data_IF_939694924020
#
_entry.id   IF_939694924020
#
_cell.length_a   1.000
_cell.length_b   1.000
_cell.length_c   1.000
_cell.angle_alpha   90.00
_cell.angle_beta   90.00
_cell.angle_gamma   90.00
#
_symmetry.space_group_name_H-M   'P 1'
#
loop_
_entity.id
_entity.type
_entity.pdbx_description
1 polymer ?
#
# COMPACT_ATOMS: atom_id res chain seq x y z
N UNK A 1 20.66 -17.61 5.05
CA UNK A 1 21.82 -15.63 4.61
C UNK A 1 22.54 -16.82 3.75
N UNK A 2 22.57 -16.23 2.00
CA UNK A 2 23.31 -17.44 0.91
C UNK A 2 24.86 -16.35 0.83
N UNK A 3 25.33 -16.55 2.23
CA UNK A 3 26.87 -15.99 2.37
C UNK A 3 27.56 -16.85 3.32
N UNK A 4 28.81 -17.47 3.31
CA UNK A 4 29.43 -18.26 4.11
C UNK A 4 29.35 -17.35 5.81
N UNK A 5 29.50 -15.85 5.33
CA UNK A 5 29.98 -15.37 6.72
C UNK A 5 28.69 -14.87 7.01
N UNK A 6 27.13 -15.33 6.68
CA UNK A 6 25.97 -14.49 7.36
C UNK A 6 25.99 -13.49 6.92
N UNK A 7 26.45 -12.40 5.59
CA UNK A 7 26.37 -11.18 5.61
C UNK A 7 26.80 -10.94 6.08
N UNK A 8 27.85 -10.68 7.48
CA UNK A 8 28.72 -9.92 8.07
C UNK A 8 29.53 -9.72 8.03
N UNK A 9 30.27 -7.90 7.89
CA UNK A 9 30.96 -7.11 7.26
C UNK A 9 31.55 -7.34 5.64
N UNK A 10 30.15 -7.85 5.41
CA UNK A 10 30.07 -7.80 3.53
C UNK A 10 28.97 -5.95 3.32
N UNK A 11 29.50 -5.51 2.32
CA UNK A 11 29.08 -4.67 1.90
C UNK A 11 28.74 -4.74 0.30
N UNK A 12 27.32 -4.48 0.22
CA UNK A 12 26.91 -4.58 -1.49
C UNK A 12 26.93 -3.63 -1.99
N UNK A 13 27.81 -2.75 -2.25
CA UNK A 13 26.96 -1.51 -2.77
C UNK A 13 27.43 -1.45 -4.53
N UNK A 14 27.84 -2.79 -5.08
CA UNK A 14 27.43 -3.04 -6.54
C UNK A 14 26.67 -4.14 -6.98
N UNK A 15 26.51 -4.91 -7.98
CA UNK A 15 25.96 -6.01 -8.85
C UNK A 15 27.02 -7.17 -8.09
N UNK A 16 28.62 -6.27 -8.61
CA UNK A 16 29.71 -7.51 -8.71
C UNK A 16 29.38 -7.99 -6.96
N UNK A 17 29.36 -7.40 -6.01
CA UNK A 17 29.67 -6.99 -5.02
C UNK A 17 28.63 -8.85 -3.96
N UNK A 18 27.73 -9.02 -4.77
CA UNK A 18 26.88 -10.05 -4.65
C UNK A 18 27.81 -11.22 -4.97
N UNK A 19 28.59 -11.36 -6.21
CA UNK A 19 28.97 -12.43 -6.59
C UNK A 19 30.73 -12.49 -6.28
N UNK A 20 31.08 -12.28 -5.44
CA UNK A 20 32.50 -11.85 -4.55
C UNK A 20 33.07 -13.06 -4.22
N UNK A 21 33.11 -14.26 -4.44
CA UNK A 21 32.86 -15.93 -4.24
C UNK A 21 32.79 -16.20 -2.10
N UNK A 22 31.95 -15.34 -1.77
CA UNK A 22 31.65 -15.82 -0.34
C UNK A 22 30.40 -16.26 -0.63
N UNK A 23 29.61 -16.46 -1.70
CA UNK A 23 28.77 -17.57 -1.86
C UNK A 23 28.20 -18.19 -1.34
N UNK A 24 27.37 -19.52 -0.59
CA UNK A 24 27.22 -20.30 -0.30
C UNK A 24 26.39 -21.41 -1.82
N UNK A 25 27.44 -21.57 -2.70
CA UNK A 25 27.21 -22.44 -4.35
C UNK A 25 25.79 -23.55 -3.68
N UNK A 26 26.37 -24.33 -2.67
CA UNK A 26 25.59 -25.21 -2.19
C UNK A 26 24.55 -25.27 -1.86
N UNK A 27 24.05 -23.73 -1.23
CA UNK A 27 22.92 -23.64 -0.64
C UNK A 27 21.90 -22.87 -1.63
N UNK A 28 22.77 -22.39 -2.33
CA UNK A 28 21.75 -21.94 -3.91
C UNK A 28 21.76 -22.49 -4.75
N UNK A 29 22.48 -23.70 -5.47
CA UNK A 29 21.71 -24.97 -5.86
C UNK A 29 20.35 -25.83 -5.54
N UNK A 30 20.82 -25.88 -3.74
CA UNK A 30 20.07 -26.77 -2.78
C UNK A 30 18.26 -25.63 -3.30
N UNK A 31 18.40 -24.49 -2.90
CA UNK A 31 17.11 -23.87 -2.91
C UNK A 31 16.37 -23.75 -4.77
N UNK A 32 17.29 -23.70 -5.33
CA UNK A 32 17.08 -23.34 -7.20
C UNK A 32 16.16 -24.54 -7.32
N UNK A 33 16.97 -26.34 -6.81
CA UNK A 33 16.23 -27.40 -7.31
C UNK A 33 15.17 -27.41 -6.37
N UNK A 34 15.11 -27.17 -5.36
CA UNK A 34 13.94 -27.33 -4.58
C UNK A 34 12.44 -26.63 -4.83
N UNK A 35 12.66 -25.46 -5.48
CA UNK A 35 11.96 -24.56 -6.17
C UNK A 35 11.30 -25.19 -7.35
N UNK A 36 12.46 -25.42 -8.18
CA UNK A 36 12.09 -26.00 -9.50
C UNK A 36 11.14 -27.46 -9.41
N UNK A 37 11.43 -28.07 -7.96
CA UNK A 37 10.87 -29.45 -7.77
C UNK A 37 9.11 -29.26 -7.36
N UNK A 38 9.75 -27.84 -6.37
CA UNK A 38 7.96 -27.70 -5.93
C UNK A 38 7.07 -27.48 -6.89
N UNK A 39 7.65 -26.82 -7.60
CA UNK A 39 6.32 -26.13 -9.05
C UNK A 39 6.30 -27.22 -9.85
N UNK A 40 7.37 -28.07 -10.18
CA UNK A 40 6.75 -29.31 -11.28
C UNK A 40 5.80 -30.44 -10.67
N UNK A 41 6.00 -30.64 -8.78
CA UNK A 41 4.78 -31.57 -8.51
C UNK A 41 3.66 -30.62 -8.08
N UNK A 42 3.59 -29.60 -7.84
CA UNK A 42 2.19 -28.58 -7.68
C UNK A 42 2.84 -27.06 -8.17
N UNK A 43 2.00 -26.76 -9.49
CA UNK A 43 2.00 -25.94 -10.27
C UNK A 43 1.30 -24.03 -9.57
N UNK A 44 0.96 -24.80 -8.71
CA UNK A 44 0.19 -23.53 -7.79
C UNK A 44 0.75 -23.63 -6.83
N UNK A 45 1.85 -23.97 -6.03
CA UNK A 45 2.67 -24.16 -4.74
C UNK A 45 3.25 -22.32 -5.16
N UNK A 46 3.40 -21.79 -4.07
CA UNK A 46 4.29 -20.28 -3.74
C UNK A 46 5.07 -20.86 -2.85
N UNK A 47 6.52 -19.73 -3.24
CA UNK A 47 7.87 -20.00 -2.65
C UNK A 47 8.09 -18.63 -2.36
N UNK A 48 8.48 -18.49 -1.15
CA UNK A 48 8.53 -17.03 -0.82
C UNK A 48 10.20 -16.69 -0.28
N UNK A 49 10.94 -15.98 -0.68
CA UNK A 49 12.53 -15.71 0.47
C UNK A 49 12.38 -14.94 1.19
N UNK A 50 13.09 -15.63 2.23
CA UNK A 50 13.36 -14.43 3.30
C UNK A 50 14.98 -14.17 3.17
N UNK A 51 15.36 -12.99 2.91
CA UNK A 51 16.60 -13.30 2.52
C UNK A 51 17.16 -11.76 2.53
N UNK A 52 17.97 -11.17 3.36
CA UNK A 52 18.33 -9.66 3.81
C UNK A 52 19.64 -9.14 2.95
N UNK A 53 20.40 -10.00 2.27
CA UNK A 53 21.49 -9.12 1.29
C UNK A 53 20.63 -8.55 0.44
N UNK A 54 19.84 -8.79 -0.30
CA UNK A 54 19.57 -8.38 -1.40
C UNK A 54 19.89 -8.75 -2.79
N UNK A 55 20.35 -10.17 -2.55
CA UNK A 55 20.75 -11.10 -3.66
C UNK A 55 19.75 -10.87 -5.11
N UNK A 56 20.70 -10.46 -5.87
CA UNK A 56 19.51 -10.37 -7.20
C UNK A 56 18.99 -11.80 -7.48
N UNK A 57 17.91 -11.38 -8.31
CA UNK A 57 17.31 -12.94 -9.24
C UNK A 57 16.56 -14.04 -8.00
N UNK A 58 16.85 -13.87 -6.71
CA UNK A 58 15.95 -14.64 -5.73
C UNK A 58 14.42 -14.65 -6.53
N UNK A 59 13.74 -13.64 -6.70
CA UNK A 59 12.65 -13.68 -7.54
C UNK A 59 11.99 -13.65 -8.99
N UNK A 60 13.23 -14.34 -9.55
CA UNK A 60 13.24 -14.25 -11.04
C UNK A 60 13.39 -16.01 -11.45
N UNK A 61 12.56 -16.25 -12.00
CA UNK A 61 12.29 -17.95 -12.72
C UNK A 61 13.74 -18.57 -13.37
N UNK A 62 13.76 -19.51 -12.59
CA UNK A 62 14.85 -20.18 -13.29
C UNK A 62 15.47 -20.47 -14.76
N UNK A 63 14.56 -20.69 -15.37
CA UNK A 63 14.79 -20.28 -16.96
C UNK A 63 15.24 -19.06 -17.31
N UNK A 64 15.09 -17.78 -16.42
CA UNK A 64 15.82 -16.79 -17.21
C UNK A 64 17.01 -16.44 -15.74
N UNK A 65 17.60 -17.51 -15.20
CA UNK A 65 18.97 -17.23 -14.89
C UNK A 65 18.75 -16.79 -13.51
N UNK A 66 16.93 -17.48 -12.42
CA UNK A 66 17.46 -16.79 -11.50
C UNK A 66 16.80 -18.36 -10.56
N UNK A 67 16.84 -18.02 -8.96
CA UNK A 67 16.49 -19.19 -8.39
C UNK A 67 14.95 -19.54 -8.25
N UNK A 68 14.03 -18.78 -8.77
CA UNK A 68 12.73 -19.74 -8.82
C UNK A 68 11.77 -19.67 -7.57
N UNK A 69 11.89 -18.81 -6.68
CA UNK A 69 10.97 -18.17 -5.49
C UNK A 69 9.96 -17.54 -6.28
N UNK A 70 8.56 -17.35 -6.12
CA UNK A 70 7.97 -17.07 -7.07
C UNK A 70 7.78 -15.16 -6.40
N UNK A 71 8.34 -15.11 -4.98
CA UNK A 71 8.34 -13.27 -4.13
C UNK A 71 9.58 -13.70 -2.96
N UNK A 72 9.99 -12.72 -2.75
CA UNK A 72 10.85 -12.24 -1.85
C UNK A 72 10.42 -11.13 -0.59
N UNK A 73 10.84 -11.08 0.65
CA UNK A 73 10.32 -10.11 1.21
C UNK A 73 10.67 -8.80 1.08
N UNK A 74 9.74 -7.72 1.85
CA UNK A 74 10.46 -6.40 1.20
C UNK A 74 11.11 -5.89 2.74
N UNK A 75 12.12 -6.79 3.22
CA UNK A 75 12.28 -6.75 4.63
C UNK A 75 12.95 -4.65 5.00
N UNK A 76 13.24 -4.05 3.67
CA UNK A 76 13.79 -2.71 4.00
C UNK A 76 12.34 -1.85 4.45
N UNK A 77 11.27 -2.45 4.06
CA UNK A 77 10.00 -1.47 4.57
C UNK A 77 9.72 -1.85 6.07
N UNK A 78 9.72 -2.50 6.77
CA UNK A 78 9.26 -2.46 7.93
C UNK A 78 10.49 -2.01 9.39
N UNK A 79 11.96 -1.90 8.62
CA UNK A 79 12.64 -1.48 9.17
C UNK A 79 12.77 -0.22 9.04
N UNK A 80 12.72 0.66 8.13
CA UNK A 80 12.22 2.12 7.91
C UNK A 80 10.95 2.17 8.57
N UNK A 81 9.64 1.59 8.99
CA UNK A 81 9.00 2.18 9.64
C UNK A 81 8.98 2.09 11.15
N UNK A 82 9.76 1.18 11.95
CA UNK A 82 10.36 1.18 12.99
C UNK A 82 11.73 2.24 13.11
N UNK A 83 12.24 2.61 12.24
CA UNK A 83 13.06 3.17 12.44
C UNK A 83 13.05 4.96 12.32
N UNK A 84 11.44 5.23 11.56
CA UNK A 84 11.13 6.35 11.65
C UNK A 84 10.22 6.75 12.50
N UNK A 85 9.55 5.81 13.28
CA UNK A 85 8.91 5.73 14.76
C UNK A 85 9.72 5.86 15.99
N UNK A 86 10.87 5.38 15.90
CA UNK A 86 12.11 5.72 16.73
C UNK A 86 12.32 6.65 16.91
N UNK A 87 12.92 7.21 15.59
CA UNK A 87 14.01 8.62 15.28
C UNK A 87 13.37 9.65 15.31
N UNK A 88 12.73 9.83 14.32
CA UNK A 88 11.23 11.09 14.22
C UNK A 88 9.85 11.53 15.21
N UNK A 89 9.87 12.98 15.09
CA UNK A 89 8.94 13.34 15.28
C UNK A 89 7.93 13.30 14.12
N UNK A 90 6.51 13.28 14.24
CA UNK A 90 5.42 13.04 13.02
C UNK A 90 5.99 14.44 11.96
N UNK A 91 6.22 15.66 12.64
CA UNK A 91 6.84 16.69 11.66
C UNK A 91 7.83 16.84 10.73
N UNK A 92 8.81 15.75 10.86
CA UNK A 92 10.36 15.67 10.28
C UNK A 92 9.91 14.57 9.79
N UNK A 93 8.06 13.63 9.16
CA UNK A 93 8.03 12.84 7.93
C UNK A 93 8.56 13.79 6.64
N UNK A 94 9.08 12.73 5.87
CA UNK A 94 9.00 13.08 4.57
C UNK A 94 8.65 12.13 3.82
N UNK A 95 7.28 12.42 3.09
CA UNK A 95 6.51 11.93 2.22
C UNK A 95 7.30 11.29 0.94
N UNK A 96 8.23 12.27 0.37
CA UNK A 96 9.75 11.46 -0.18
C UNK A 96 10.40 10.04 0.07
N UNK A 97 10.60 9.69 1.28
CA UNK A 97 11.43 8.66 1.98
C UNK A 97 10.21 7.57 1.94
N UNK A 98 9.25 8.00 1.87
CA UNK A 98 7.96 7.46 2.55
C UNK A 98 7.62 6.07 1.11
N UNK A 99 7.43 7.17 -0.22
CA UNK A 99 8.05 6.84 -1.00
C UNK A 99 8.72 5.88 -1.82
N UNK A 100 9.77 5.96 -1.80
CA UNK A 100 11.15 5.69 -1.77
C UNK A 100 11.53 4.36 -1.44
N UNK A 101 10.82 4.31 0.22
CA UNK A 101 10.81 2.85 0.50
C UNK A 101 9.67 2.04 0.56
N UNK A 102 9.23 2.49 0.27
CA UNK A 102 7.92 1.80 -0.38
C UNK A 102 7.61 1.41 -1.65
N UNK A 103 8.79 1.77 -2.52
CA UNK A 103 8.51 1.24 -3.79
C UNK A 103 10.08 1.16 -4.20
N UNK A 104 11.12 1.37 -3.76
CA UNK A 104 12.19 1.13 -4.12
C UNK A 104 12.30 -0.56 -4.21
N UNK A 105 12.50 -1.30 -5.13
CA UNK A 105 12.41 -2.99 -5.36
C UNK A 105 12.88 -3.18 -7.27
N UNK A 106 13.39 -3.95 -6.95
CA UNK A 106 14.10 -4.79 -8.56
C UNK A 106 12.92 -4.80 -9.54
N UNK A 107 12.65 -4.71 -10.50
CA UNK A 107 12.17 -4.49 -11.40
C UNK A 107 11.27 -5.69 -12.04
N UNK A 108 12.29 -6.56 -12.13
CA UNK A 108 12.41 -8.27 -12.38
C UNK A 108 11.86 -8.70 -11.29
N UNK A 109 11.60 -8.49 -10.21
CA UNK A 109 11.00 -9.60 -8.77
C UNK A 109 10.12 -8.77 -8.37
N UNK A 110 9.07 -9.64 -7.63
CA UNK A 110 7.88 -9.48 -6.70
C UNK A 110 8.37 -9.97 -5.45
N UNK A 111 7.78 -8.13 -4.96
CA UNK A 111 8.03 -8.62 -3.18
C UNK A 111 6.58 -9.03 -2.37
N UNK A 112 6.59 -9.41 -1.55
CA UNK A 112 5.87 -9.48 -0.12
C UNK A 112 5.81 -7.89 0.84
N UNK A 113 4.86 -7.57 0.35
CA UNK A 113 5.26 -5.84 1.44
C UNK A 113 4.85 -6.03 2.79
N UNK A 114 5.33 -5.75 3.62
CA UNK A 114 4.94 -5.22 5.07
C UNK A 114 5.08 -4.11 6.05
N UNK A 115 4.48 -3.90 6.69
CA UNK A 115 4.90 -2.65 7.72
C UNK A 115 5.61 -3.17 9.06
N UNK A 116 4.96 -4.60 9.75
CA UNK A 116 5.71 -5.36 10.64
C UNK A 116 5.85 -6.50 10.54
N UNK A 117 6.61 -7.47 10.89
CA UNK A 117 5.78 -9.08 11.08
C UNK A 117 6.65 -9.16 12.38
N UNK A 118 7.05 -10.85 12.72
CA UNK A 118 7.46 -11.14 14.25
C UNK A 118 8.97 -10.40 14.38
N UNK A 119 9.51 -10.51 13.59
CA UNK A 119 11.18 -9.52 13.96
C UNK A 119 11.02 -8.12 15.00
N UNK A 120 10.14 -7.26 14.11
CA UNK A 120 10.03 -6.19 14.91
C UNK A 120 9.12 -6.20 15.77
N UNK A 121 8.08 -7.09 16.48
CA UNK A 121 7.46 -7.11 17.10
C UNK A 121 7.88 -8.18 18.51
N UNK A 122 8.59 -9.13 17.97
CA UNK A 122 9.28 -9.86 18.80
C UNK A 122 10.58 -9.34 19.01
N UNK A 123 11.57 -9.80 18.09
CA UNK A 123 12.68 -9.39 18.48
C UNK A 123 13.65 -8.63 18.78
N UNK A 124 13.30 -7.11 17.50
CA UNK A 124 14.05 -6.03 17.61
C UNK A 124 13.28 -4.84 18.34
N UNK A 125 12.20 -4.66 18.61
CA UNK A 125 11.28 -3.78 19.15
C UNK A 125 10.09 -3.91 20.15
N UNK A 126 8.74 -3.10 19.57
CA UNK A 126 7.86 -2.97 20.04
C UNK A 126 6.53 -2.72 18.50
N UNK A 127 5.34 -3.71 18.76
CA UNK A 127 4.79 -3.36 17.62
C UNK A 127 4.62 -1.91 17.11
N UNK A 128 3.80 -1.60 15.94
CA UNK A 128 3.77 0.06 15.55
C UNK A 128 3.09 0.75 16.27
N UNK A 129 1.75 -0.09 16.41
CA UNK A 129 0.59 0.38 17.50
C UNK A 129 1.43 1.09 18.71
N UNK A 130 2.31 0.19 19.19
CA UNK A 130 2.57 0.51 20.61
C UNK A 130 3.76 1.53 20.57
N UNK A 131 4.46 1.25 19.67
CA UNK A 131 5.31 2.41 19.17
C UNK A 131 4.72 4.16 19.05
N UNK A 132 3.49 4.25 18.44
CA UNK A 132 2.61 4.66 18.55
C UNK A 132 1.65 5.77 19.31
N UNK A 133 1.50 4.60 20.61
CA UNK A 133 0.79 5.10 21.48
C UNK A 133 1.28 5.08 22.70
N UNK A 134 1.59 3.98 23.26
CA UNK A 134 2.86 3.43 24.33
C UNK A 134 1.61 3.03 25.23
N UNK A 135 1.90 3.25 26.61
CA UNK A 135 1.49 2.91 27.62
C UNK A 135 -0.35 3.07 27.35
N UNK A 136 -0.54 4.81 26.52
CA UNK A 136 -1.77 4.99 27.01
C UNK A 136 -2.88 3.72 26.08
N UNK A 137 -2.63 3.08 25.32
CA UNK A 137 -3.01 1.91 24.91
C UNK A 137 -3.97 1.48 26.24
N UNK A 138 -3.76 0.89 27.65
CA UNK A 138 -4.32 0.56 28.31
C UNK A 138 -5.26 1.08 29.22
N UNK A 139 -5.47 2.54 29.07
CA UNK A 139 -6.33 3.58 29.53
C UNK A 139 -7.11 3.74 28.80
N UNK A 140 -6.99 4.18 27.60
CA UNK A 140 -7.43 5.27 26.33
C UNK A 140 -7.74 4.65 25.74
N UNK A 141 -8.55 3.33 25.18
CA UNK A 141 -8.94 2.36 24.28
C UNK A 141 -10.72 2.53 24.03
N UNK A 142 -10.95 3.40 24.90
CA UNK A 142 -12.46 2.95 25.10
C UNK A 142 -12.97 3.73 24.05
N UNK A 143 -14.32 3.81 23.13
CA UNK A 143 -14.58 4.11 21.98
C UNK A 143 -14.91 5.82 22.44
N UNK A 144 -15.60 6.08 23.05
CA UNK A 144 -15.58 7.31 23.04
C UNK A 144 -14.82 7.78 24.13
N UNK A 145 -13.75 7.56 24.32
CA UNK A 145 -12.26 8.01 25.31
C UNK A 145 -12.28 9.03 24.03
N UNK A 146 -11.91 10.23 24.15
CA UNK A 146 -11.08 11.34 23.54
C UNK A 146 -9.29 11.75 24.37
N UNK A 147 -8.48 10.76 23.37
CA UNK A 147 -7.33 10.94 23.71
C UNK A 147 -6.80 11.34 22.75
N UNK A 148 -5.68 12.35 22.64
CA UNK A 148 -4.69 12.64 21.62
C UNK A 148 -3.70 11.58 20.84
N UNK A 149 -3.57 11.15 21.84
CA UNK A 149 -1.68 10.39 21.78
C UNK A 149 -2.38 9.13 21.41
N UNK A 150 -3.48 8.54 21.51
CA UNK A 150 -3.76 7.62 20.82
C UNK A 150 -5.13 8.03 19.52
N UNK A 151 -5.40 8.58 19.44
CA UNK A 151 -6.38 9.27 17.78
C UNK A 151 -5.14 9.43 17.11
N UNK A 152 -4.16 10.02 17.61
CA UNK A 152 -2.79 10.35 16.41
C UNK A 152 -2.24 8.95 16.32
N UNK A 153 -2.27 8.01 17.59
CA UNK A 153 -1.38 7.16 16.96
C UNK A 153 -2.47 5.72 16.00
N UNK A 154 -4.28 6.06 16.39
CA UNK A 154 -5.00 5.41 15.12
C UNK A 154 -4.68 5.80 13.94
N UNK A 155 -4.79 7.14 13.48
CA UNK A 155 -4.46 8.06 12.46
C UNK A 155 -3.57 7.13 11.99
N UNK A 156 -2.01 7.62 12.12
CA UNK A 156 -0.87 7.22 11.61
C UNK A 156 -0.71 5.64 11.13
N UNK A 157 -1.25 4.76 12.45
CA UNK A 157 -1.25 3.47 12.00
C UNK A 157 -1.91 2.68 10.60
N UNK A 158 -3.63 3.28 10.43
CA UNK A 158 -4.20 3.25 9.45
C UNK A 158 -3.63 3.86 8.23
N UNK A 159 -2.96 4.77 8.63
CA UNK A 159 -1.91 5.76 7.31
C UNK A 159 -1.27 4.69 6.84
N UNK A 160 0.11 4.36 7.80
CA UNK A 160 1.42 3.67 7.27
C UNK A 160 0.66 1.80 6.54
N UNK A 161 -0.39 1.66 7.36
CA UNK A 161 -0.84 -0.26 6.34
C UNK A 161 -1.91 0.51 5.19
N UNK A 162 -2.09 1.14 4.91
CA UNK A 162 -2.47 1.80 3.75
C UNK A 162 -1.96 1.83 2.39
N UNK A 163 -0.58 2.94 2.87
CA UNK A 163 0.63 3.01 1.72
C UNK A 163 1.36 1.86 1.66
N UNK A 164 1.37 1.06 2.86
CA UNK A 164 1.98 0.06 2.34
C UNK A 164 1.83 -1.35 1.95
N UNK A 165 0.05 -1.67 1.80
CA UNK A 165 -0.42 -2.62 1.27
C UNK A 165 -0.88 -2.07 -0.18
N UNK A 166 -0.80 -0.80 -0.52
CA UNK A 166 -1.68 -0.31 -1.82
C UNK A 166 -0.35 0.42 -2.37
N UNK A 167 1.03 0.02 -2.20
CA UNK A 167 2.31 0.52 -2.81
C UNK A 167 2.65 -0.96 -3.24
N UNK A 168 2.40 -2.32 -3.33
CA UNK A 168 2.99 -3.52 -3.59
C UNK A 168 2.84 -3.75 -4.78
N UNK A 169 3.75 -4.59 -5.75
CA UNK A 169 3.79 -5.58 -6.88
C UNK A 169 4.12 -6.65 -6.64
N UNK A 170 3.39 -7.61 -5.44
CA UNK A 170 3.31 -9.33 -5.68
C UNK A 170 2.19 -9.12 -4.15
N UNK A 171 2.89 -9.47 -2.74
CA UNK A 171 1.64 -9.20 -1.94
C UNK A 171 2.04 -8.58 -0.68
N UNK A 172 0.75 -8.82 0.01
CA UNK A 172 0.82 -7.90 1.55
C UNK A 172 0.55 -9.14 2.69
N UNK A 173 1.74 -8.69 3.47
CA UNK A 173 1.89 -10.03 4.67
C UNK A 173 1.18 -8.86 5.87
N UNK A 174 0.21 -9.58 6.44
CA UNK A 174 -0.13 -8.97 7.78
C UNK A 174 0.23 -9.97 9.02
N UNK A 175 0.89 -9.11 9.78
CA UNK A 175 1.16 -9.87 11.39
C UNK A 175 -0.09 -10.21 11.57
N UNK A 176 -0.01 -10.94 12.65
CA UNK A 176 -1.69 -11.47 13.20
C UNK A 176 -1.57 -10.35 14.14
N UNK A 177 -2.58 -9.68 14.75
CA UNK A 177 -3.22 -8.71 15.43
C UNK A 177 -2.57 -7.32 15.04
N UNK A 178 -1.75 -7.09 14.22
CA UNK A 178 -1.28 -5.92 13.63
C UNK A 178 -3.11 -5.07 13.07
N UNK A 179 -3.89 -6.15 12.22
CA UNK A 179 -4.98 -5.41 11.61
C UNK A 179 -5.67 -4.67 12.94
N UNK A 180 -5.85 -5.01 13.78
CA UNK A 180 -6.69 -4.34 14.76
C UNK A 180 -5.36 -3.35 16.24
N UNK A 181 -4.52 -3.77 15.69
CA UNK A 181 -3.39 -2.56 16.71
C UNK A 181 -3.35 -3.53 18.33
N UNK A 182 -3.11 -4.63 17.79
CA UNK A 182 -2.93 -5.50 19.29
C UNK A 182 -2.63 -5.00 20.33
N UNK A 183 -2.58 -4.87 21.20
CA UNK A 183 -1.31 -3.48 22.27
C UNK A 183 -0.19 -4.32 22.49
N UNK A 184 -0.06 -5.67 22.79
CA UNK A 184 1.03 -6.60 23.24
C UNK A 184 1.77 -7.03 22.14
N UNK A 185 3.21 -7.38 22.66
CA UNK A 185 4.05 -7.98 22.23
C UNK A 185 3.81 -9.71 22.35
N UNK A 186 4.05 -10.61 21.41
CA UNK A 186 3.80 -11.87 21.44
C UNK A 186 5.48 -12.49 22.12
N UNK A 187 5.53 -12.61 23.44
CA UNK A 187 6.71 -13.35 24.21
C UNK A 187 6.58 -15.30 23.91
N UNK A 188 7.81 -15.49 23.47
CA UNK A 188 7.48 -17.26 23.24
C UNK A 188 7.65 -17.43 24.73
N UNK A 189 7.20 -19.29 25.05
CA UNK A 189 7.80 -19.61 26.29
C UNK A 189 9.27 -19.68 26.34
N UNK A 190 9.72 -19.24 27.65
CA UNK A 190 11.20 -19.40 27.45
C UNK A 190 11.22 -19.67 28.93
N UNK A 191 12.45 -20.13 29.55
CA UNK A 191 12.94 -20.27 31.16
C UNK A 191 12.61 -18.82 32.29
N UNK A 192 12.86 -17.36 31.31
CA UNK A 192 12.80 -16.22 31.93
C UNK A 192 11.32 -15.58 32.02
N UNK A 193 10.25 -16.83 31.28
CA UNK A 193 8.53 -15.98 31.71
C UNK A 193 8.22 -17.57 32.45
N UNK A 194 8.68 -18.52 33.03
CA UNK A 194 8.10 -20.19 33.29
C UNK A 194 7.55 -20.50 32.63
N UNK A 195 8.15 -20.96 31.35
CA UNK A 195 7.62 -21.51 29.61
C UNK A 195 6.32 -20.94 29.98
N UNK A 196 5.59 -19.78 30.07
CA UNK A 196 4.47 -19.28 29.42
C UNK A 196 3.80 -19.06 28.45
N UNK A 197 2.81 -19.47 28.13
CA UNK A 197 1.98 -19.40 26.71
C UNK A 197 1.03 -18.06 27.09
N UNK A 198 1.33 -17.28 28.12
CA UNK A 198 0.17 -16.10 28.38
C UNK A 198 0.07 -15.04 26.94
N UNK A 199 1.86 -15.29 26.81
CA UNK A 199 1.79 -13.64 26.24
C UNK A 199 2.20 -14.31 24.41
N UNK A 200 2.17 -15.90 24.49
CA UNK A 200 2.32 -16.58 23.14
C UNK A 200 1.46 -16.68 22.13
N UNK A 201 0.66 -15.71 22.54
CA UNK A 201 -0.96 -15.69 21.75
C UNK A 201 -1.83 -14.62 21.95
N UNK A 202 -2.78 -14.02 20.53
CA UNK A 202 -3.11 -12.83 20.53
C UNK A 202 -4.80 -12.67 21.39
N UNK A 203 -5.32 -11.47 21.42
CA UNK A 203 -6.22 -11.56 22.33
C UNK A 203 -7.50 -10.93 21.61
N UNK A 204 -7.81 -11.97 20.53
CA UNK A 204 -8.76 -11.54 19.56
C UNK A 204 -10.29 -10.41 19.83
N UNK A 205 -10.61 -11.12 20.99
CA UNK A 205 -11.82 -10.18 21.95
C UNK A 205 -11.58 -8.94 21.88
N UNK A 206 -10.68 -8.41 21.65
CA UNK A 206 -10.29 -7.05 21.81
C UNK A 206 -10.88 -6.38 21.05
N UNK A 207 -10.68 -7.17 19.64
CA UNK A 207 -11.05 -6.27 18.14
C UNK A 207 -12.53 -6.93 18.18
N UNK A 208 -13.45 -7.34 18.91
CA UNK A 208 -14.63 -7.47 18.99
C UNK A 208 -15.35 -7.08 19.76
N UNK A 209 -14.82 -6.42 20.86
CA UNK A 209 -15.71 -5.40 21.40
C UNK A 209 -16.25 -4.10 21.09
N UNK A 210 -16.92 -4.20 21.43
CA UNK A 210 -17.67 -2.81 20.34
C UNK A 210 -17.27 -1.49 20.96
N UNK A 211 -17.27 -1.52 22.23
CA UNK A 211 -16.59 -0.35 23.20
C UNK A 211 -15.25 -0.37 22.91
N UNK A 212 -14.69 -0.91 22.63
CA UNK A 212 -12.88 -0.56 22.21
C UNK A 212 -12.64 -0.14 20.76
N UNK A 213 -11.72 1.03 20.73
CA UNK A 213 -11.10 1.51 19.74
C UNK A 213 -10.26 -0.05 18.74
N UNK A 214 -10.32 -0.70 19.37
CA UNK A 214 -9.29 -2.32 18.05
C UNK A 214 -10.22 -2.25 17.43
N UNK A 215 -11.72 -2.53 17.38
CA UNK A 215 -12.65 -2.61 16.03
C UNK A 215 -12.42 -1.81 14.68
N UNK A 216 -11.92 -0.51 15.09
CA UNK A 216 -11.85 0.82 14.31
C UNK A 216 -10.76 0.40 13.35
N UNK A 217 -9.70 -0.05 14.04
CA UNK A 217 -8.39 -0.52 12.96
C UNK A 217 -9.16 -1.77 12.07
N UNK A 218 -9.55 -2.68 13.15
CA UNK A 218 -10.43 -4.13 11.85
C UNK A 218 -10.99 -3.66 11.03
N UNK A 219 -11.87 -2.64 11.45
CA UNK A 219 -13.05 -2.29 10.49
C UNK A 219 -11.97 -1.81 8.90
N UNK A 220 -11.43 -0.67 9.09
CA UNK A 220 -10.39 -0.25 8.22
C UNK A 220 -9.67 -1.51 7.91
N UNK A 221 -9.08 -2.11 8.18
CA UNK A 221 -8.04 -3.12 7.51
C UNK A 221 -8.76 -4.13 6.65
N UNK A 222 -10.51 -4.45 7.34
CA UNK A 222 -11.07 -5.29 5.80
C UNK A 222 -11.42 -4.34 5.04
N UNK A 223 -11.89 -2.96 5.23
CA UNK A 223 -12.25 -2.24 4.08
C UNK A 223 -11.21 -1.86 2.92
N UNK A 224 -9.49 -1.61 3.48
CA UNK A 224 -8.93 -1.43 2.77
C UNK A 224 -8.64 -3.02 2.30
N UNK A 225 -8.19 -3.89 2.70
CA UNK A 225 -8.19 -5.18 1.44
C UNK A 225 -9.57 -5.77 0.97
N UNK A 226 -10.66 -5.00 1.55
CA UNK A 226 -11.60 -5.44 0.18
C UNK A 226 -11.36 -4.61 -0.80
N UNK A 227 -11.36 -3.24 -1.00
CA UNK A 227 -10.95 -2.17 -1.96
C UNK A 227 -9.71 -3.00 -2.74
N UNK A 228 -8.64 -3.73 -2.26
CA UNK A 228 -7.48 -4.17 -2.71
C UNK A 228 -7.92 -5.07 -3.64
N UNK A 229 -8.91 -6.03 -3.25
CA UNK A 229 -9.41 -7.37 -4.04
C UNK A 229 -10.33 -6.83 -4.71
N UNK A 230 -10.98 -6.15 -4.84
CA UNK A 230 -11.87 -5.43 -5.68
C UNK A 230 -11.23 -4.85 -6.95
N UNK A 231 -10.02 -4.63 -7.07
CA UNK A 231 -9.59 -4.00 -8.27
C UNK A 231 -8.81 -5.43 -8.94
N UNK A 232 -9.03 -5.68 -10.07
CA UNK A 232 -8.58 -7.46 -10.61
C UNK A 232 -6.80 -6.55 -11.09
N UNK A 233 -6.41 -7.59 -10.72
CA UNK A 233 -4.81 -7.68 -10.88
C UNK A 233 -4.15 -6.49 -10.35
N UNK A 234 -4.84 -6.16 -9.30
CA UNK A 234 -4.21 -4.79 -8.23
C UNK A 234 -2.61 -4.69 -8.40
N UNK A 235 -2.01 -5.86 -7.92
CA UNK A 235 -0.60 -5.75 -7.26
C UNK A 235 0.46 -5.76 -8.92
N UNK A 236 -0.66 -5.95 -10.24
CA UNK A 236 0.26 -5.69 -11.22
C UNK A 236 -0.02 -4.46 -12.20
N UNK A 237 -1.16 -3.98 -11.32
CA UNK A 237 -1.34 -2.29 -11.68
C UNK A 237 0.01 -1.32 -11.54
N UNK A 238 0.67 -0.49 -12.75
CA UNK A 238 1.57 0.19 -12.22
C UNK A 238 1.26 1.36 -10.69
N UNK A 239 2.23 1.37 -9.85
CA UNK A 239 2.28 2.34 -8.48
C UNK A 239 3.27 3.96 -9.69
N UNK A 240 2.43 4.94 -9.66
CA UNK A 240 2.32 6.01 -10.75
C UNK A 240 2.25 7.54 -9.50
N UNK A 241 3.80 7.98 -9.36
CA UNK A 241 3.93 9.06 -8.54
C UNK A 241 2.97 9.97 -8.77
N UNK A 242 2.30 10.98 -8.17
CA UNK A 242 1.37 12.09 -8.87
C UNK A 242 2.07 13.05 -8.36
N UNK A 243 2.62 13.20 -6.89
CA UNK A 243 2.78 14.06 -6.61
C UNK A 243 3.41 13.89 -4.62
N UNK A 244 5.05 14.49 -4.49
CA UNK A 244 5.22 14.44 -3.00
C UNK A 244 5.75 15.72 -2.78
N UNK A 245 5.88 16.23 -1.39
CA UNK A 245 6.24 17.58 -1.48
C UNK A 245 6.09 17.27 0.38
N UNK A 246 7.74 17.31 0.65
CA UNK A 246 8.09 17.12 2.11
C UNK A 246 8.34 18.09 3.53
N UNK A 247 7.69 19.49 2.36
CA UNK A 247 7.36 20.62 3.39
C UNK A 247 5.93 20.74 4.13
N UNK A 248 4.76 20.43 3.11
CA UNK A 248 3.58 19.96 2.96
C UNK A 248 3.41 18.68 3.81
N UNK A 249 4.44 17.97 3.82
CA UNK A 249 4.22 16.36 4.41
C UNK A 249 2.80 15.68 3.23
N UNK A 250 2.69 16.00 1.68
CA UNK A 250 1.83 15.21 1.21
C UNK A 250 2.32 14.48 0.38
N UNK A 251 1.76 13.22 -0.21
CA UNK A 251 1.72 11.90 -0.91
C UNK A 251 0.87 11.85 -1.54
N UNK A 252 0.85 11.77 -2.97
CA UNK A 252 -0.34 11.08 -3.86
C UNK A 252 0.23 10.38 -5.26
N UNK A 253 -0.28 9.38 -5.83
CA UNK A 253 -0.12 8.39 -6.60
C UNK A 253 -1.53 7.58 -6.93
N UNK A 254 -0.88 7.12 -7.86
CA UNK A 254 -2.40 6.62 -8.61
C UNK A 254 -1.85 5.55 -9.19
N UNK A 255 -2.62 4.32 -8.79
CA UNK A 255 -3.25 3.16 -9.56
C UNK A 255 -4.37 2.60 -10.22
N UNK A 256 -3.97 2.84 -11.49
CA UNK A 256 -5.19 2.26 -12.62
C UNK A 256 -6.42 3.96 -12.21
N UNK A 257 -7.23 3.43 -12.19
CA UNK A 257 -8.63 4.79 -11.67
C UNK A 257 -8.52 5.12 -10.46
N UNK A 258 -7.58 4.84 -9.29
CA UNK A 258 -7.60 5.70 -8.21
C UNK A 258 -6.44 6.36 -8.11
N UNK A 259 -6.43 7.27 -7.23
CA UNK A 259 -5.94 7.99 -6.18
C UNK A 259 -5.71 7.97 -5.22
N UNK A 260 -4.25 7.46 -4.95
CA UNK A 260 -4.09 7.36 -3.04
C UNK A 260 -3.24 9.10 -3.57
N UNK A 261 -4.20 9.85 -1.96
CA UNK A 261 -3.42 10.87 -1.15
C UNK A 261 -3.52 10.95 0.44
N UNK A 262 -2.07 10.88 1.26
CA UNK A 262 -2.04 11.01 2.19
C UNK A 262 -1.48 12.22 2.28
N UNK A 263 -1.84 12.98 3.40
CA UNK A 263 -1.81 14.49 4.54
C UNK A 263 -1.17 13.91 5.50
N UNK A 264 0.20 13.71 5.53
CA UNK A 264 1.07 12.97 6.96
C UNK A 264 1.63 13.88 8.25
N UNK A 265 1.17 15.53 7.77
CA UNK A 265 1.17 16.80 8.09
C UNK A 265 0.19 16.63 9.92
N UNK A 266 0.93 16.92 10.96
CA UNK A 266 0.38 16.52 12.41
C UNK A 266 -0.57 17.72 12.46
N UNK A 267 -0.09 19.26 11.99
CA UNK A 267 -1.18 20.32 12.40
C UNK A 267 -2.10 20.58 11.37
N UNK A 268 -1.47 20.63 10.10
CA UNK A 268 -1.88 21.42 9.18
C UNK A 268 -2.58 21.20 7.87
N UNK A 269 -4.05 21.19 7.79
CA UNK A 269 -5.21 20.64 6.33
C UNK A 269 -5.20 21.66 5.35
N UNK A 270 -5.26 21.22 4.39
CA UNK A 270 -5.11 21.82 3.15
C UNK A 270 -7.07 22.31 2.63
N UNK A 271 -7.56 23.64 2.53
CA UNK A 271 -8.41 23.60 1.63
C UNK A 271 -8.68 23.11 0.21
N UNK A 272 -7.79 23.60 -0.52
CA UNK A 272 -8.02 23.25 -2.02
C UNK A 272 -6.59 22.63 -2.40
N UNK A 273 -5.91 21.53 -1.97
CA UNK A 273 -5.24 21.30 -2.51
C UNK A 273 -5.41 20.41 -3.83
N UNK A 274 -4.01 21.21 -4.75
CA UNK A 274 -4.13 20.79 -6.74
C UNK A 274 -3.31 19.46 -6.55
N UNK A 275 -3.76 18.38 -7.21
CA UNK A 275 -3.20 17.35 -7.92
C UNK A 275 -3.22 17.37 -9.09
N UNK A 276 -2.59 16.96 -10.23
CA UNK A 276 -2.66 16.62 -11.50
C UNK A 276 -3.01 15.62 -11.58
N UNK A 277 -4.26 15.18 -12.17
CA UNK A 277 -4.56 13.91 -12.41
C UNK A 277 -5.48 13.83 -13.77
N UNK A 278 -5.42 12.48 -14.45
CA UNK A 278 -6.31 12.02 -15.63
C UNK A 278 -7.72 13.08 -15.34
N UNK A 279 -8.27 14.06 -16.61
CA UNK A 279 -9.71 14.89 -16.42
C UNK A 279 -10.42 13.46 -15.99
N UNK A 280 -11.53 14.04 -15.13
CA UNK A 280 -12.74 13.19 -14.94
C UNK A 280 -13.37 13.53 -13.48
N UNK A 281 -14.01 12.60 -13.10
CA UNK A 281 -14.96 13.03 -11.94
C UNK A 281 -14.66 11.71 -11.02
N UNK A 282 -14.21 12.16 -9.84
CA UNK A 282 -13.86 11.28 -8.61
C UNK A 282 -14.62 11.58 -7.76
N UNK A 283 -14.37 10.44 -6.89
CA UNK A 283 -15.29 9.55 -5.71
C UNK A 283 -14.76 9.34 -4.97
N UNK A 284 -14.62 9.84 -3.16
CA UNK A 284 -13.66 9.31 -2.11
C UNK A 284 -14.36 7.86 -1.72
N UNK A 285 -14.07 6.32 -1.85
CA UNK A 285 -14.39 5.54 -1.85
C UNK A 285 -13.26 4.40 -0.35
N UNK A 286 -12.51 5.18 0.05
CA UNK A 286 -11.76 5.09 1.38
C UNK A 286 -11.37 6.34 1.89
N UNK A 287 -11.64 6.59 3.22
CA UNK A 287 -11.30 7.72 3.87
C UNK A 287 -10.74 7.08 5.57
N UNK A 288 -9.42 7.29 5.92
CA UNK A 288 -8.75 7.11 7.33
C UNK A 288 -9.60 7.78 8.19
N UNK A 289 -10.10 8.79 8.13
CA UNK A 289 -10.99 9.92 8.98
C UNK A 289 -12.38 9.98 8.79
N UNK A 290 -12.80 8.91 8.48
CA UNK A 290 -14.26 8.07 8.40
C UNK A 290 -14.70 7.66 9.75
N UNK A 291 -15.74 8.29 10.93
CA UNK A 291 -16.04 7.68 11.93
C UNK A 291 -16.38 6.53 12.35
N UNK A 292 -16.67 5.28 10.78
CA UNK A 292 -16.43 3.97 11.21
C UNK A 292 -15.08 3.45 11.49
N UNK A 293 -14.48 3.86 11.18
CA UNK A 293 -12.96 3.85 11.85
C UNK A 293 -12.06 4.30 12.89
N UNK A 294 -12.75 5.47 13.52
CA UNK A 294 -12.39 6.06 14.72
C UNK A 294 -12.09 7.33 14.37
N UNK A 295 -12.16 7.73 12.85
CA UNK A 295 -11.81 8.96 12.46
C UNK A 295 -12.85 10.77 12.52
N UNK A 296 -12.89 11.96 12.52
CA UNK A 296 -13.70 12.92 13.19
C UNK A 296 -14.77 13.20 12.01
N UNK A 297 -14.96 12.38 10.49
CA UNK A 297 -15.24 12.70 9.41
C UNK A 297 -15.42 14.15 9.04
N UNK A 298 -14.17 14.60 8.83
CA UNK A 298 -14.19 16.28 8.59
C UNK A 298 -13.95 16.66 7.33
N UNK A 299 -14.28 15.33 6.27
CA UNK A 299 -14.69 15.29 4.81
C UNK A 299 -16.19 14.83 4.87
N UNK A 300 -16.72 14.98 3.83
CA UNK A 300 -17.88 14.24 3.01
C UNK A 300 -17.47 13.76 1.97
N UNK A 301 -17.34 12.30 1.96
CA UNK A 301 -16.90 11.26 0.93
C UNK A 301 -18.14 11.21 0.22
N UNK A 302 -19.08 11.35 0.11
CA UNK A 302 -20.44 11.80 -1.00
C UNK A 302 -20.37 12.30 -2.11
N UNK A 303 -19.29 13.69 -1.84
CA UNK A 303 -19.02 14.71 -2.78
C UNK A 303 -18.12 14.08 -3.63
N UNK A 304 -19.12 14.25 -5.26
CA UNK A 304 -17.76 13.88 -6.23
C UNK A 304 -17.13 15.45 -6.87
N UNK A 305 -15.65 15.01 -6.88
CA UNK A 305 -14.64 16.12 -7.23
C UNK A 305 -14.31 15.96 -8.91
N UNK A 306 -14.91 16.81 -9.82
CA UNK A 306 -14.71 17.26 -11.08
C UNK A 306 -12.96 17.81 -11.07
N UNK A 307 -12.73 17.35 -12.12
CA UNK A 307 -10.88 18.03 -11.81
C UNK A 307 -11.53 18.85 -13.07
N UNK A 308 -10.10 20.30 -12.68
CA UNK A 308 -10.42 21.78 -13.61
C UNK A 308 -9.43 21.50 -14.86
N UNK A 309 -10.31 22.05 -15.69
CA UNK A 309 -9.63 22.18 -16.78
C UNK A 309 -8.16 23.09 -16.97
N UNK A 310 -7.28 23.05 -17.22
CA UNK A 310 -5.58 23.61 -17.71
C UNK A 310 -5.17 24.08 -18.54
N UNK A 311 -4.82 24.58 -19.48
CA UNK A 311 -4.39 24.64 -21.13
C UNK A 311 -3.24 24.07 -21.38
N UNK A 312 -2.19 24.47 -20.17
CA UNK A 312 -0.96 24.24 -19.83
C UNK A 312 -0.91 22.58 -19.93
N UNK A 313 -1.69 22.04 -19.37
CA UNK A 313 -1.42 20.55 -19.06
C UNK A 313 -2.22 19.48 -20.17
N UNK A 314 -3.03 20.12 -21.12
CA UNK A 314 -4.09 19.21 -22.32
C UNK A 314 -3.33 18.66 -22.56
N UNK A 315 -2.07 18.88 -23.11
CA UNK A 315 -1.45 17.52 -24.25
C UNK A 315 -0.74 16.49 -23.17
N UNK A 316 -0.91 16.52 -22.28
CA UNK A 316 -0.44 15.59 -21.34
C UNK A 316 -1.81 14.70 -20.91
N UNK A 317 -2.76 15.54 -20.92
CA UNK A 317 -4.43 14.81 -20.84
C UNK A 317 -4.79 14.48 -19.33
N UNK A 318 -4.46 16.12 -18.40
CA UNK A 318 -4.38 16.29 -17.01
C UNK A 318 -5.11 17.03 -16.86
N UNK A 319 -5.90 17.23 -16.06
CA UNK A 319 -6.60 18.38 -14.99
C UNK A 319 -6.43 18.50 -13.67
N UNK A 320 -6.35 19.71 -12.71
CA UNK A 320 -6.07 19.25 -11.36
C UNK A 320 -7.77 19.86 -10.73
N UNK A 321 -7.20 18.05 -10.11
CA UNK A 321 -8.28 17.33 -8.86
C UNK A 321 -7.85 18.27 -7.71
N UNK A 322 -9.03 19.09 -6.76
CA UNK A 322 -9.06 19.72 -5.72
C UNK A 322 -9.62 19.48 -4.85
N UNK A 323 -8.93 19.43 -3.55
CA UNK A 323 -9.35 17.94 -2.26
C UNK A 323 -9.21 19.07 -0.81
N UNK A 324 -10.12 18.89 -0.12
CA UNK A 324 -9.84 19.21 0.99
C UNK A 324 -8.82 18.09 1.66
N UNK A 325 -7.96 18.44 2.15
CA UNK A 325 -6.78 17.38 2.58
C UNK A 325 -6.96 17.92 4.72
N UNK A 326 -7.61 17.03 5.29
CA UNK A 326 -7.19 16.84 6.80
C UNK A 326 -6.16 16.80 7.14
N UNK A 327 -5.71 17.16 8.31
CA UNK A 327 -4.70 16.35 8.88
C UNK A 327 -4.23 15.34 9.42
N UNK A 328 -2.98 14.68 9.29
CA UNK A 328 -2.87 13.17 9.26
C UNK A 328 -4.43 12.45 8.87
N UNK A 329 -4.69 12.24 7.42
CA UNK A 329 -5.41 12.01 6.92
C UNK A 329 -4.96 10.68 5.40
N UNK A 330 -5.72 9.84 5.04
CA UNK A 330 -5.49 9.20 3.38
C UNK A 330 -6.65 9.12 2.88
N UNK A 331 -7.22 9.33 1.95
CA UNK A 331 -8.21 8.94 1.06
C UNK A 331 -7.63 8.47 -0.11
N UNK A 332 -8.76 7.14 -0.34
CA UNK A 332 -8.64 6.85 -2.00
C UNK A 332 -9.90 7.15 -2.41
N UNK A 333 -9.41 8.04 -4.10
CA UNK A 333 -10.51 8.66 -4.70
C UNK A 333 -10.33 7.56 -5.84
N UNK A 334 -11.63 6.97 -6.08
CA UNK A 334 -11.63 6.27 -7.40
C UNK A 334 -12.25 7.29 -9.02
N UNK A 335 -11.69 7.21 -10.34
CA UNK A 335 -12.38 8.17 -11.22
C UNK A 335 -13.53 7.22 -11.63
N UNK A 336 -14.50 8.14 -11.74
CA UNK A 336 -15.95 7.30 -11.75
C UNK A 336 -16.11 7.21 -13.72
N UNK A 337 -16.83 6.42 -14.51
CA UNK A 337 -16.64 6.45 -15.65
C UNK A 337 -17.13 7.43 -16.01
N UNK A 338 -17.24 7.69 -17.66
CA UNK A 338 -17.99 9.18 -17.80
C UNK A 338 -18.97 8.15 -18.67
N UNK A 339 -19.69 9.10 -18.08
CA UNK A 339 -21.35 8.66 -17.87
C UNK A 339 -21.82 9.34 -19.70
N UNK A 340 -21.36 8.55 -20.69
CA UNK A 340 -21.67 8.87 -22.31
C UNK A 340 -23.54 9.44 -21.93
N UNK A 341 -23.74 10.67 -22.17
CA UNK A 341 -25.06 10.74 -22.26
C UNK A 341 -25.62 10.42 -23.58
N UNK A 342 -26.79 9.22 -23.20
CA UNK A 342 -27.65 8.53 -24.58
C UNK A 342 -27.86 9.48 -25.71
N UNK A 343 -27.69 11.01 -25.45
CA UNK A 343 -28.05 12.31 -26.28
C UNK A 343 -26.70 12.66 -27.30
N UNK A 344 -25.84 12.08 -27.05
CA UNK A 344 -24.65 12.09 -28.03
C UNK A 344 -24.63 10.74 -28.85
N UNK A 345 -25.18 9.37 -28.02
CA UNK A 345 -24.86 8.17 -29.10
C UNK A 345 -26.14 8.65 -30.36
N UNK A 346 -27.30 8.43 -29.81
CA UNK A 346 -28.31 8.98 -30.48
C UNK A 346 -28.40 10.41 -31.60
N UNK A 347 -27.71 11.43 -31.09
CA UNK A 347 -26.92 12.17 -32.29
C UNK A 347 -25.75 12.06 -33.20
N UNK A 348 -24.57 10.63 -32.74
CA UNK A 348 -23.96 10.24 -33.63
C UNK A 348 -24.59 9.36 -34.80
N UNK A 349 -25.58 8.81 -34.13
CA UNK A 349 -26.33 7.09 -34.87
C UNK A 349 -27.23 7.92 -36.53
N UNK A 350 -27.64 9.29 -35.61
CA UNK A 350 -28.63 10.30 -36.79
C UNK A 350 -27.83 10.65 -37.68
N UNK A 351 -26.60 10.61 -37.74
CA UNK A 351 -25.64 11.23 -38.32
C UNK A 351 -24.64 10.24 -38.92
N UNK A 352 -24.94 9.24 -38.77
CA UNK A 352 -24.59 7.95 -39.65
C UNK A 352 -25.76 7.71 -40.12
N UNK A 353 -27.36 7.41 -39.95
CA UNK A 353 -28.24 7.51 -41.13
C UNK A 353 -28.35 8.51 -41.76
N UNK A 354 -28.59 9.67 -41.67
CA UNK A 354 -28.04 10.69 -42.54
C UNK A 354 -27.07 10.51 -43.66
N UNK A 355 -25.81 9.92 -43.26
CA UNK A 355 -24.82 9.86 -44.31
C UNK A 355 -25.04 8.71 -45.26
N UNK A 356 -25.51 7.58 -44.30
CA UNK A 356 -25.99 6.64 -45.13
C UNK A 356 -27.07 6.40 -46.31
N UNK A 357 -28.06 8.08 -45.86
CA UNK A 357 -29.28 7.80 -46.93
C UNK A 357 -28.48 8.97 -48.05
N UNK A 358 -27.74 10.13 -47.87
CA UNK A 358 -27.14 10.29 -48.51
C UNK A 358 -26.12 9.69 -49.96
N UNK A 359 -25.51 8.77 -49.13
CA UNK A 359 -24.49 7.89 -50.32
C UNK A 359 -25.57 7.11 -51.39
N UNK A 360 -27.06 6.32 -50.83
CA UNK A 360 -27.62 5.80 -51.37
C UNK A 360 -28.29 6.71 -52.65
N UNK A 361 -28.46 7.60 -52.04
CA UNK A 361 -29.11 8.79 -53.11
C UNK A 361 -28.64 9.39 -54.48
N UNK A 362 -27.15 9.31 -53.83
CA UNK A 362 -25.78 9.67 -54.88
C UNK A 362 -25.78 8.45 -55.71
N UNK A 363 -25.59 7.26 -55.97
CA UNK A 363 -25.80 5.82 -56.15
C UNK A 363 -26.95 5.84 -57.23
N UNK A 364 -28.23 6.61 -57.42
CA UNK A 364 -29.02 6.22 -58.41
C UNK A 364 -29.32 7.22 -59.32
N UNK A 365 -28.45 8.29 -59.60
CA UNK A 365 -28.29 9.15 -59.97
C UNK A 365 -27.13 8.61 -61.50
N UNK A 366 -26.87 8.01 -61.10
CA UNK A 366 -25.70 7.62 -62.39
C UNK A 366 -26.41 6.51 -63.28
N UNK A 367 -26.86 6.41 -63.50
CA UNK A 367 -27.63 5.20 -64.51
C UNK A 367 -28.61 6.04 -65.28
N UNK A 368 -28.42 6.44 -65.99
CA UNK A 368 -29.16 6.95 -67.65
C UNK A 368 -28.19 7.10 -68.75
#
# INVERSE_FOLDING_TARGET
>A
MLYYSHGLGEDFLSYGDYYNGHQDDDAITYLTLANKLIHEVNPHAVTIAEEVSGMPGLAVKVADGGYGFDYRMAMNIPDFWIKILKEKKDEDWHPSAIWWETTNRRADEKTISYAESHDQALVGDKTIIFRLIDADMYWHMQADDRHFMVERGLALHKMIRLVTATTINGGYLNFMGNEFGHPEWIDFPREGNGWSYKYARRQWSLVDAPNLKYRFLGDFDREMLALIRSVKDFQALPVQKVWDNDGDQVLAYMRGEYVFVFNFSPAQSFTDYGLLTPPGTYRTVLNTDDPRFGGNGLTDDAIEHLTQYDPLYEKEYKGWLKLYLPARTAMVLKRLPEVRSLSVEQGEMEKRRVRKKRCHAKGKNNVM
#
